data_IF_294269121779
#
_entry.id   IF_294269121779
#
_cell.length_a   1.000
_cell.length_b   1.000
_cell.length_c   1.000
_cell.angle_alpha   90.00
_cell.angle_beta   90.00
_cell.angle_gamma   90.00
#
_symmetry.space_group_name_H-M   'P 1'
#
loop_
_entity.id
_entity.type
_entity.pdbx_description
1 polymer ?
#
# COMPACT_ATOMS: atom_id res chain seq x y z
N UNK A 1 1.68 -21.38 7.00
CA UNK A 1 1.03 -21.73 5.41
C UNK A 1 2.05 -22.52 4.68
N UNK A 2 1.43 -23.49 4.30
CA UNK A 2 2.02 -24.37 3.89
C UNK A 2 2.74 -23.82 1.88
N UNK A 3 4.04 -24.27 1.58
CA UNK A 3 4.27 -23.80 -0.36
C UNK A 3 3.15 -24.34 -0.95
N UNK A 4 2.11 -23.58 -1.27
CA UNK A 4 1.53 -24.31 -2.84
C UNK A 4 1.57 -24.05 -3.72
N UNK A 5 2.73 -23.93 -4.61
CA UNK A 5 3.24 -23.09 -5.35
C UNK A 5 4.41 -24.24 -5.73
N UNK A 6 4.35 -25.24 -5.14
CA UNK A 6 5.76 -26.30 -5.66
C UNK A 6 7.22 -25.53 -5.38
N UNK A 7 7.36 -24.91 -4.75
CA UNK A 7 9.27 -24.14 -4.33
C UNK A 7 9.40 -24.55 -3.14
N UNK A 8 10.46 -24.77 -2.64
CA UNK A 8 10.82 -25.40 -1.66
C UNK A 8 10.80 -23.94 -0.70
N UNK A 9 9.96 -23.37 -0.11
CA UNK A 9 9.72 -22.41 0.39
C UNK A 9 9.77 -22.65 2.22
N UNK A 10 10.70 -22.06 3.26
CA UNK A 10 10.29 -22.14 4.35
C UNK A 10 9.72 -21.37 5.48
N UNK A 11 8.52 -21.53 5.56
CA UNK A 11 7.53 -20.41 6.16
C UNK A 11 7.70 -20.76 7.81
N UNK A 12 7.70 -19.90 8.85
CA UNK A 12 8.01 -19.75 10.31
C UNK A 12 6.87 -18.78 10.68
N UNK A 13 5.93 -19.12 11.85
CA UNK A 13 5.14 -17.94 12.49
C UNK A 13 5.69 -18.43 13.89
N UNK A 14 5.97 -16.67 14.26
CA UNK A 14 6.60 -16.36 15.20
C UNK A 14 5.64 -15.53 16.12
N UNK A 15 5.44 -15.08 17.49
CA UNK A 15 5.18 -14.32 18.16
C UNK A 15 6.61 -13.07 18.88
N UNK A 16 7.56 -13.65 18.82
CA UNK A 16 9.03 -13.01 19.02
C UNK A 16 9.97 -12.63 17.61
N UNK A 17 10.07 -10.99 17.72
CA UNK A 17 10.91 -10.88 16.55
C UNK A 17 12.19 -11.34 16.36
N UNK A 18 12.77 -11.83 17.13
CA UNK A 18 13.93 -12.75 17.31
C UNK A 18 13.71 -13.75 15.60
N UNK A 19 12.48 -14.18 15.30
CA UNK A 19 12.41 -14.86 13.92
C UNK A 19 12.47 -14.19 12.81
N UNK A 20 13.24 -12.71 12.90
CA UNK A 20 13.13 -12.01 12.22
C UNK A 20 14.81 -11.60 11.54
N UNK A 21 15.39 -12.30 12.44
CA UNK A 21 17.41 -11.89 12.12
C UNK A 21 17.50 -12.38 11.31
N UNK A 22 18.40 -11.30 11.13
CA UNK A 22 19.18 -11.47 9.50
C UNK A 22 17.87 -11.46 8.37
N UNK A 23 16.83 -10.91 8.42
CA UNK A 23 15.92 -10.31 6.98
C UNK A 23 16.09 -9.30 6.57
N UNK A 24 16.35 -9.63 4.94
CA UNK A 24 16.91 -8.98 4.26
C UNK A 24 15.80 -7.96 3.54
N UNK A 25 14.59 -8.18 3.57
CA UNK A 25 13.38 -7.60 3.46
C UNK A 25 12.31 -7.88 4.88
N UNK A 26 11.59 -6.79 4.88
CA UNK A 26 10.53 -6.44 6.12
C UNK A 26 9.15 -5.97 5.16
N UNK A 27 7.65 -6.98 5.19
CA UNK A 27 6.90 -5.92 5.09
C UNK A 27 6.36 -5.64 6.20
N UNK A 28 5.76 -4.20 6.55
CA UNK A 28 5.37 -3.60 7.61
C UNK A 28 4.06 -3.97 7.70
N UNK A 29 3.11 -4.98 8.11
CA UNK A 29 1.74 -4.89 8.19
C UNK A 29 1.00 -4.36 9.41
N UNK A 30 1.71 -4.27 10.60
CA UNK A 30 1.45 -4.10 11.50
C UNK A 30 0.40 -2.68 12.00
N UNK A 31 -0.46 -3.27 12.28
CA UNK A 31 -1.65 -2.16 12.80
C UNK A 31 -3.28 -2.54 12.87
N UNK A 32 -3.54 -1.63 13.53
CA UNK A 32 -5.51 -1.89 13.55
C UNK A 32 -6.05 -1.23 13.00
N UNK A 33 -6.80 -1.76 12.28
CA UNK A 33 -7.97 -1.17 11.01
C UNK A 33 -8.92 -0.30 11.45
N UNK A 34 -9.58 0.06 11.02
CA UNK A 34 -10.35 1.38 11.39
C UNK A 34 -11.83 -0.06 11.18
N UNK A 35 -12.36 0.11 12.86
CA UNK A 35 -13.52 -1.30 13.56
C UNK A 35 -14.37 -0.37 13.37
N UNK A 36 -16.07 -0.77 13.41
CA UNK A 36 -17.20 0.32 14.36
C UNK A 36 -16.78 -0.92 15.57
N UNK A 37 -17.07 0.18 16.79
CA UNK A 37 -17.23 0.27 18.11
C UNK A 37 -18.71 -0.95 18.01
N UNK A 38 -18.92 -1.32 19.18
CA UNK A 38 -20.49 -1.93 19.56
C UNK A 38 -21.27 -0.92 19.51
N UNK A 39 -21.09 -0.01 20.08
CA UNK A 39 -21.81 1.14 20.11
C UNK A 39 -22.42 1.92 18.43
N UNK A 40 -21.67 1.31 17.57
CA UNK A 40 -21.81 1.89 16.13
C UNK A 40 -20.85 3.41 16.01
N UNK A 41 -19.79 3.60 16.04
CA UNK A 41 -18.95 4.87 16.51
C UNK A 41 -18.02 4.16 15.45
N UNK A 42 -16.94 5.16 15.49
CA UNK A 42 -15.74 4.40 14.92
C UNK A 42 -14.73 5.70 15.90
N UNK A 43 -13.48 4.88 15.88
CA UNK A 43 -12.90 5.49 16.88
C UNK A 43 -12.07 6.66 15.79
N UNK A 44 -11.48 7.92 16.50
CA UNK A 44 -10.89 9.05 15.42
C UNK A 44 -9.93 8.69 14.95
N UNK A 45 -9.79 9.94 14.05
CA UNK A 45 -8.25 9.67 13.21
C UNK A 45 -7.04 9.49 14.57
N UNK A 46 -7.02 10.30 15.28
CA UNK A 46 -5.82 10.78 16.36
C UNK A 46 -5.90 9.24 17.36
N UNK A 47 -7.03 8.87 17.64
CA UNK A 47 -7.10 7.65 18.47
C UNK A 47 -6.19 6.62 17.59
N UNK A 48 -6.51 6.22 16.44
CA UNK A 48 -6.11 5.43 15.64
C UNK A 48 -4.94 5.19 15.03
N UNK A 49 -4.51 6.39 14.90
CA UNK A 49 -2.81 7.10 15.02
C UNK A 49 -2.44 6.62 16.19
N UNK A 50 -2.72 6.93 17.67
CA UNK A 50 -2.19 6.71 18.86
C UNK A 50 -1.95 4.98 18.78
N UNK A 51 -3.17 4.08 18.60
CA UNK A 51 -2.51 2.76 18.59
C UNK A 51 -1.90 2.71 17.71
N UNK A 52 -2.11 2.88 16.33
CA UNK A 52 -0.96 2.04 15.38
C UNK A 52 0.65 2.70 15.84
N UNK A 53 0.92 4.24 16.37
CA UNK A 53 2.05 4.03 16.58
C UNK A 53 2.88 3.98 17.38
N UNK A 54 2.11 3.04 18.77
CA UNK A 54 2.67 2.13 19.47
C UNK A 54 2.86 0.71 19.12
N UNK A 55 2.08 0.10 18.18
CA UNK A 55 2.59 -0.63 16.84
C UNK A 55 3.79 -0.66 16.35
N UNK A 56 3.78 0.37 15.66
CA UNK A 56 5.21 0.99 14.55
C UNK A 56 6.23 1.08 15.67
N UNK A 57 6.19 1.97 17.23
CA UNK A 57 7.45 1.45 18.04
C UNK A 57 7.85 0.29 18.04
N UNK A 58 6.97 -0.45 18.52
CA UNK A 58 7.08 -1.91 18.72
C UNK A 58 8.15 -2.61 17.46
N UNK A 59 7.60 -2.57 16.22
CA UNK A 59 8.19 -3.15 14.80
C UNK A 59 9.52 -2.21 14.65
N UNK A 60 9.53 -0.98 14.83
CA UNK A 60 10.90 -0.07 14.61
C UNK A 60 11.82 -1.11 15.86
N UNK A 61 11.89 -0.91 16.86
CA UNK A 61 12.47 -1.75 18.24
C UNK A 61 13.13 -3.10 17.54
N UNK A 62 11.95 -3.66 17.25
CA UNK A 62 12.67 -5.45 16.48
C UNK A 62 13.38 -5.49 14.84
N UNK A 63 13.14 -4.32 14.29
CA UNK A 63 13.62 -4.56 13.10
C UNK A 63 15.34 -4.06 14.18
N UNK A 64 15.28 -2.76 14.40
CA UNK A 64 16.83 -2.57 15.22
C UNK A 64 17.45 -3.09 15.81
N UNK A 65 16.85 -4.54 16.34
CA UNK A 65 17.37 -5.17 17.07
C UNK A 65 17.94 -7.06 15.96
N UNK A 66 17.03 -7.02 15.37
CA UNK A 66 17.04 -7.94 14.65
C UNK A 66 17.58 -7.61 13.06
N UNK A 67 17.39 -6.96 12.27
CA UNK A 67 17.34 -6.86 11.06
C UNK A 67 18.04 -5.50 10.81
N UNK A 68 19.00 -4.56 11.01
CA UNK A 68 18.74 -3.25 10.99
C UNK A 68 19.35 -2.77 9.60
N UNK A 69 19.39 -3.52 8.97
CA UNK A 69 19.63 -3.43 7.41
C UNK A 69 18.73 -3.52 6.16
N UNK A 70 17.60 -4.44 7.11
CA UNK A 70 16.63 -4.29 5.94
C UNK A 70 16.29 -3.52 5.26
N UNK A 71 15.42 -3.96 4.00
CA UNK A 71 14.60 -2.51 3.32
C UNK A 71 13.07 -3.11 3.39
N UNK A 72 12.57 -1.98 4.11
CA UNK A 72 11.47 -2.42 4.88
C UNK A 72 10.36 -1.62 3.82
N UNK A 73 9.05 -2.35 3.47
CA UNK A 73 7.84 -2.14 2.73
C UNK A 73 6.40 -1.84 4.07
N UNK A 74 6.28 -0.87 4.09
CA UNK A 74 5.31 -0.96 5.28
C UNK A 74 4.08 -0.25 4.29
N UNK A 75 3.20 -0.77 4.78
CA UNK A 75 1.90 -0.80 3.79
C UNK A 75 0.68 -0.70 5.53
N UNK A 76 0.79 -0.01 6.54
CA UNK A 76 0.07 -0.17 7.91
C UNK A 76 -0.24 1.57 7.65
N UNK A 77 -1.32 1.82 8.13
CA UNK A 77 -2.38 2.92 7.95
C UNK A 77 -2.64 3.66 9.36
N UNK A 78 -2.50 5.22 9.35
CA UNK A 78 -2.42 5.96 8.37
C UNK A 78 -0.79 5.68 8.08
N UNK A 79 -0.57 5.43 6.12
CA UNK A 79 0.80 5.13 5.97
C UNK A 79 1.62 6.35 5.78
N UNK A 80 1.61 7.32 5.70
CA UNK A 80 2.12 8.36 5.59
C UNK A 80 3.22 9.03 7.36
N UNK A 81 1.94 8.72 8.01
CA UNK A 81 2.27 9.23 9.41
C UNK A 81 3.14 7.76 10.17
N UNK A 82 2.49 6.61 9.56
CA UNK A 82 3.58 5.68 10.22
C UNK A 82 4.78 5.55 9.19
N UNK A 83 4.85 5.66 8.07
CA UNK A 83 6.79 5.86 7.46
C UNK A 83 7.19 6.85 7.83
N UNK A 84 6.73 8.21 8.27
CA UNK A 84 7.30 9.12 8.71
C UNK A 84 8.02 8.78 10.41
N UNK A 85 6.92 8.11 11.21
CA UNK A 85 7.53 7.50 12.69
C UNK A 85 8.93 6.50 12.11
N UNK A 86 8.91 5.86 11.40
CA UNK A 86 9.66 4.86 11.21
C UNK A 86 10.94 5.35 10.87
N UNK A 87 10.69 5.98 9.76
CA UNK A 87 12.11 6.76 9.59
C UNK A 87 13.07 7.98 10.84
N UNK A 88 12.10 8.29 11.65
CA UNK A 88 12.44 8.82 12.69
C UNK A 88 12.98 7.79 13.78
N UNK A 89 12.84 7.11 13.69
CA UNK A 89 13.17 5.92 14.78
C UNK A 89 14.27 5.12 14.06
N UNK A 90 13.83 4.44 12.75
CA UNK A 90 15.37 3.65 12.28
C UNK A 90 16.02 4.88 11.37
N UNK A 91 16.17 6.26 10.90
CA UNK A 91 17.31 6.40 10.37
C UNK A 91 18.25 5.72 9.49
N UNK A 92 17.06 4.71 8.33
CA UNK A 92 17.70 4.27 7.03
C UNK A 92 17.98 5.19 6.40
N UNK A 93 18.78 4.42 5.56
CA UNK A 93 19.48 5.13 4.00
C UNK A 93 18.06 5.56 3.31
N UNK A 94 17.86 6.46 2.66
CA UNK A 94 16.99 6.93 1.89
C UNK A 94 15.87 5.77 1.16
N UNK A 95 17.13 4.85 0.49
CA UNK A 95 16.32 4.08 -0.59
C UNK A 95 15.54 2.21 0.49
N UNK A 96 15.82 2.23 1.64
CA UNK A 96 15.35 1.60 2.75
C UNK A 96 14.33 1.18 2.81
N UNK A 97 13.51 2.52 3.01
CA UNK A 97 12.09 2.57 3.87
C UNK A 97 11.45 3.21 2.70
N UNK A 98 10.48 2.16 2.31
CA UNK A 98 9.32 2.65 1.29
C UNK A 98 7.83 2.35 1.88
N UNK A 99 6.90 3.51 1.91
CA UNK A 99 5.65 3.34 1.48
C UNK A 99 4.89 2.80 0.90
N UNK A 100 4.31 1.98 0.58
CA UNK A 100 3.28 1.00 -0.40
C UNK A 100 1.90 2.42 -0.90
N UNK A 101 2.42 2.88 -1.73
CA UNK A 101 1.02 3.97 -1.99
C UNK A 101 0.57 4.08 -3.33
N UNK A 102 1.73 4.62 -3.97
CA UNK A 102 1.56 4.39 -5.94
C UNK A 102 1.08 3.51 -6.58
N UNK A 103 1.83 2.53 -5.90
CA UNK A 103 1.93 1.32 -6.67
C UNK A 103 0.47 0.33 -6.63
N UNK A 104 -0.44 0.66 -5.32
CA UNK A 104 -1.98 0.51 -5.47
C UNK A 104 -2.47 1.19 -5.85
N UNK A 105 -2.22 2.45 -6.01
CA UNK A 105 -2.97 3.59 -6.37
C UNK A 105 -3.05 4.13 -7.61
N UNK A 106 -1.78 3.52 -8.58
CA UNK A 106 -1.47 3.41 -9.60
C UNK A 106 -2.62 2.34 -10.69
N UNK A 107 -2.61 1.40 -10.20
CA UNK A 107 -3.23 0.21 -10.27
C UNK A 107 -4.27 0.20 -10.23
N UNK A 108 -5.21 0.67 -9.65
CA UNK A 108 -6.65 1.08 -9.32
C UNK A 108 -6.99 2.12 -10.33
N UNK A 109 -6.16 3.70 -10.62
CA UNK A 109 -6.03 4.18 -11.75
C UNK A 109 -6.40 3.66 -13.04
N UNK A 110 -5.17 2.94 -13.44
CA UNK A 110 -5.15 2.06 -14.18
C UNK A 110 -6.38 1.26 -14.84
N UNK A 111 -7.06 0.13 -13.77
CA UNK A 111 -8.29 -0.24 -13.77
C UNK A 111 -9.47 0.62 -13.98
N UNK A 112 -9.52 1.67 -13.70
CA UNK A 112 -10.80 2.44 -13.55
C UNK A 112 -10.56 3.30 -15.33
N UNK A 113 -9.73 3.58 -15.68
CA UNK A 113 -9.51 3.99 -17.33
C UNK A 113 -9.64 2.87 -17.66
N UNK A 114 -9.51 1.54 -17.73
CA UNK A 114 -9.47 0.67 -19.17
C UNK A 114 -11.02 0.49 -18.76
N UNK A 115 -12.11 0.20 -17.61
CA UNK A 115 -12.98 0.41 -17.59
C UNK A 115 -13.48 1.37 -19.01
N UNK A 116 -13.13 2.36 -18.69
CA UNK A 116 -14.37 3.34 -19.36
C UNK A 116 -13.82 3.80 -20.72
N UNK A 117 -12.42 3.16 -21.13
CA UNK A 117 -11.73 3.11 -22.57
C UNK A 117 -12.27 2.11 -22.74
N UNK A 118 -13.13 1.07 -22.08
CA UNK A 118 -13.39 -0.45 -22.64
C UNK A 118 -12.46 -0.64 -23.25
N UNK A 119 -11.02 -1.20 -22.52
CA UNK A 119 -10.07 -1.81 -23.01
C UNK A 119 -8.93 -2.91 -22.39
N UNK A 120 -8.31 -3.46 -22.48
CA UNK A 120 -7.50 -4.28 -21.48
C UNK A 120 -6.67 -3.56 -20.71
N UNK A 121 -6.61 -3.41 -19.25
CA UNK A 121 -5.85 -2.88 -18.40
C UNK A 121 -4.23 -3.13 -18.72
N UNK A 122 -3.89 -3.86 -19.18
CA UNK A 122 -2.18 -4.26 -19.91
C UNK A 122 -2.02 -3.26 -20.87
N UNK A 123 -2.63 -2.75 -21.27
CA UNK A 123 -2.84 -1.59 -21.93
C UNK A 123 -2.83 0.50 -22.06
N UNK A 124 -3.09 0.07 -20.48
CA UNK A 124 -2.85 1.38 -19.96
C UNK A 124 -1.60 1.77 -18.80
N UNK A 125 -1.18 2.75 -18.82
CA UNK A 125 0.25 2.85 -18.16
C UNK A 125 -0.25 4.26 -17.65
N UNK A 126 -0.07 4.47 -16.12
CA UNK A 126 -0.59 5.53 -15.69
C UNK A 126 0.35 5.56 -14.37
N UNK A 127 0.50 7.02 -13.62
CA UNK A 127 0.74 7.09 -12.52
C UNK A 127 -0.08 7.74 -11.51
N UNK A 128 -0.15 7.81 -10.01
CA UNK A 128 -0.78 8.28 -8.95
C UNK A 128 0.42 8.64 -8.22
N UNK A 129 0.72 9.84 -7.47
CA UNK A 129 1.75 10.60 -7.07
C UNK A 129 1.31 10.66 -5.82
N UNK A 130 2.11 11.61 -4.49
CA UNK A 130 1.56 12.29 -3.42
C UNK A 130 1.33 11.49 -2.14
N UNK A 131 0.68 11.96 -1.30
CA UNK A 131 -0.11 10.99 -0.01
C UNK A 131 -0.61 10.24 -0.42
N UNK A 132 -0.97 9.45 0.38
CA UNK A 132 -1.83 8.08 0.44
C UNK A 132 -3.20 8.24 1.13
N UNK A 133 -4.35 9.05 0.14
CA UNK A 133 -5.00 9.52 0.62
C UNK A 133 -5.75 10.97 -0.13
N UNK A 134 -6.70 11.61 0.43
CA UNK A 134 -7.27 12.65 0.15
C UNK A 134 -5.91 13.42 -1.34
N UNK A 135 -4.98 13.95 -1.15
CA UNK A 135 -3.69 14.62 -0.91
C UNK A 135 -2.90 13.82 -2.35
N UNK A 136 -3.22 12.43 -2.66
CA UNK A 136 -3.19 11.24 -3.92
C UNK A 136 -3.37 12.25 -5.31
N UNK A 137 -2.51 11.99 -6.26
CA UNK A 137 -2.41 13.52 -7.89
C UNK A 137 -2.32 12.34 -8.53
N UNK A 138 -3.73 11.26 -9.04
CA UNK A 138 -3.35 10.96 -10.57
C UNK A 138 -2.65 11.68 -11.53
N UNK A 139 -1.74 11.36 -12.25
CA UNK A 139 -0.64 12.21 -13.05
C UNK A 139 -1.78 11.93 -14.45
N UNK A 140 -2.47 13.37 -14.95
CA UNK A 140 -3.23 12.71 -16.15
C UNK A 140 -2.55 12.89 -17.66
N UNK A 141 -1.27 13.41 -17.13
CA UNK A 141 -0.83 13.30 -18.08
C UNK A 141 0.65 12.82 -18.58
N UNK A 142 0.65 11.95 -17.98
CA UNK A 142 1.16 10.45 -17.61
C UNK A 142 0.56 9.01 -18.16
N UNK A 143 -1.10 9.63 -18.44
CA UNK A 143 -1.85 8.60 -18.51
C UNK A 143 -2.24 7.85 -19.76
N UNK A 144 -1.64 7.16 -20.28
CA UNK A 144 -1.64 6.71 -21.82
C UNK A 144 -2.47 5.11 -22.20
N UNK A 145 -3.19 5.10 -23.12
CA UNK A 145 -3.90 3.95 -23.39
C UNK A 145 -2.81 3.48 -24.69
N UNK A 146 -1.97 2.19 -24.83
CA UNK A 146 -0.82 1.56 -25.88
C UNK A 146 -0.30 2.42 -26.48
N UNK A 147 -0.12 3.50 -26.04
CA UNK A 147 1.37 4.78 -25.64
C UNK A 147 0.72 6.25 -26.52
N UNK A 148 -1.15 6.01 -26.28
CA UNK A 148 -1.39 7.37 -26.48
C UNK A 148 -2.28 7.59 -25.49
N UNK A 149 -2.16 9.25 -25.47
CA UNK A 149 -3.13 9.70 -24.30
C UNK A 149 -3.77 9.81 -24.18
N UNK A 150 -4.91 9.51 -23.24
CA UNK A 150 -5.60 9.26 -22.13
C UNK A 150 -7.26 10.07 -23.10
N UNK A 151 -6.63 11.31 -23.13
CA UNK A 151 -7.51 12.51 -23.26
C UNK A 151 -8.11 12.20 -25.07
N UNK A 152 -7.19 11.13 -25.46
CA UNK A 152 -7.91 10.90 -27.30
C UNK A 152 -8.98 9.77 -27.13
N UNK A 153 -9.38 9.19 -25.66
CA UNK A 153 -10.48 8.04 -25.32
C UNK A 153 -11.44 8.41 -24.69
N UNK A 154 -11.60 9.09 -23.50
CA UNK A 154 -11.75 9.71 -22.43
C UNK A 154 -12.03 11.12 -22.79
N UNK A 155 -13.22 11.69 -22.32
CA UNK A 155 -13.08 13.00 -21.91
C UNK A 155 -12.91 13.29 -20.62
N UNK A 156 -12.59 14.93 -20.62
CA UNK A 156 -12.44 15.40 -19.48
C UNK A 156 -13.38 15.45 -18.05
N UNK A 157 -14.72 15.32 -18.30
CA UNK A 157 -15.80 14.98 -17.29
C UNK A 157 -15.11 13.72 -17.12
N UNK A 158 -15.25 12.61 -17.41
CA UNK A 158 -15.44 11.12 -17.40
C UNK A 158 -13.60 11.14 -16.25
N UNK A 159 -13.06 11.78 -17.07
CA UNK A 159 -11.61 11.39 -16.22
C UNK A 159 -11.21 11.82 -14.95
N UNK A 160 -12.01 13.45 -14.50
CA UNK A 160 -12.19 14.19 -13.56
C UNK A 160 -13.11 12.94 -12.79
N UNK A 161 -14.21 12.14 -13.11
CA UNK A 161 -14.86 11.48 -12.35
C UNK A 161 -14.06 9.67 -11.96
N UNK A 162 -13.19 9.53 -12.69
CA UNK A 162 -12.41 8.79 -12.63
C UNK A 162 -10.85 8.81 -11.50
N UNK A 163 -10.64 10.28 -11.67
CA UNK A 163 -9.48 10.51 -10.81
C UNK A 163 -10.24 10.48 -8.75
N UNK A 164 -11.72 11.11 -9.09
CA UNK A 164 -12.28 11.49 -7.88
C UNK A 164 -12.39 9.80 -7.25
N UNK A 165 -12.96 8.93 -8.07
CA UNK A 165 -13.09 7.93 -7.61
C UNK A 165 -11.61 7.07 -7.51
N UNK A 166 -10.60 7.20 -7.68
CA UNK A 166 -9.41 7.17 -7.70
C UNK A 166 -8.61 7.50 -5.83
N UNK A 167 -9.47 8.36 -5.94
CA UNK A 167 -8.72 8.42 -4.63
C UNK A 167 -9.66 8.08 -3.33
N UNK A 168 -10.71 7.66 -3.67
CA UNK A 168 -12.10 7.11 -3.04
C UNK A 168 -12.11 5.55 -2.63
N UNK A 169 -11.22 5.22 -3.74
CA UNK A 169 -10.95 3.51 -4.30
C UNK A 169 -10.85 3.33 -2.77
N UNK A 170 -10.34 2.93 -2.16
CA UNK A 170 -10.29 2.16 -0.47
C UNK A 170 -11.58 2.14 -0.14
N UNK A 171 -11.88 3.19 0.66
CA UNK A 171 -13.55 3.45 0.51
C UNK A 171 -14.22 2.80 0.02
N UNK A 172 -14.40 2.71 -0.87
CA UNK A 172 -14.75 1.73 -1.94
C UNK A 172 -15.35 -0.21 -1.46
N UNK A 173 -14.00 -0.21 -1.77
CA UNK A 173 -13.35 -1.33 -1.32
C UNK A 173 -14.06 -1.61 0.27
N UNK A 174 -13.71 -0.78 1.13
CA UNK A 174 -14.70 -1.05 1.96
C UNK A 174 -15.98 -1.26 2.78
N UNK A 175 -16.55 -0.48 1.85
CA UNK A 175 -17.97 -0.21 1.82
C UNK A 175 -18.27 -1.73 1.26
N UNK A 176 -17.99 -2.28 0.48
CA UNK A 176 -18.41 -3.50 -0.42
C UNK A 176 -17.84 -4.46 0.68
N UNK A 177 -16.93 -4.63 1.21
CA UNK A 177 -17.10 -6.05 2.35
C UNK A 177 -17.30 -5.52 3.58
N UNK A 178 -17.64 -4.82 3.87
CA UNK A 178 -18.78 -4.29 4.93
C UNK A 178 -17.88 -4.38 6.29
N UNK A 179 -16.15 -4.94 5.95
CA UNK A 179 -15.80 -4.48 7.86
C UNK A 179 -14.18 -4.76 7.23
N UNK A 180 -13.02 -4.32 7.80
CA UNK A 180 -11.74 -4.27 7.74
C UNK A 180 -11.12 -3.05 7.02
N UNK A 181 -10.25 -3.89 6.16
CA UNK A 181 -9.46 -2.77 4.86
C UNK A 181 -9.51 -3.87 3.89
N UNK A 182 -9.10 -2.88 2.67
CA UNK A 182 -8.74 -3.62 1.52
C UNK A 182 -7.18 -4.45 1.73
N UNK A 183 -6.97 -5.56 1.43
CA UNK A 183 -6.18 -6.06 1.95
C UNK A 183 -5.54 -7.35 0.62
N UNK A 184 -6.28 -7.87 -0.17
CA UNK A 184 -5.94 -8.62 -1.61
C UNK A 184 -4.93 -7.64 -2.32
N UNK A 185 -5.69 -6.79 -2.66
CA UNK A 185 -4.97 -5.63 -3.47
C UNK A 185 -3.50 -4.75 -3.30
N UNK A 186 -3.45 -4.44 -1.20
CA UNK A 186 -2.43 -4.20 -1.36
C UNK A 186 -1.09 -5.38 -0.88
N UNK A 187 -1.44 -6.01 -0.96
CA UNK A 187 -0.80 -7.48 -0.72
C UNK A 187 0.08 -8.00 -2.00
N UNK A 188 -0.73 -7.68 -3.46
CA UNK A 188 -0.42 -8.21 -4.13
C UNK A 188 0.61 -6.78 -4.52
N UNK A 189 -0.10 -5.32 -4.35
CA UNK A 189 1.26 -4.12 -4.64
C UNK A 189 2.72 -4.21 -3.85
N UNK A 190 2.43 -5.15 -2.52
CA UNK A 190 3.28 -4.96 -2.21
C UNK A 190 4.12 -6.53 -2.65
N UNK A 191 3.99 -7.12 -3.03
CA UNK A 191 4.60 -8.03 -3.22
C UNK A 191 5.15 -7.46 -5.26
N UNK A 192 4.61 -7.04 -5.53
CA UNK A 192 5.29 -6.39 -6.85
C UNK A 192 6.40 -5.31 -6.33
N UNK A 193 6.14 -4.90 -5.45
CA UNK A 193 7.62 -3.78 -4.88
C UNK A 193 8.39 -4.71 -3.98
N UNK A 194 8.63 -5.83 -3.75
CA UNK A 194 9.29 -6.74 -3.18
C UNK A 194 10.02 -8.12 -4.29
N UNK A 195 9.28 -7.99 -5.48
CA UNK A 195 9.94 -8.87 -6.60
C UNK A 195 10.75 -7.81 -7.49
N UNK A 196 10.44 -6.54 -7.08
CA UNK A 196 11.12 -5.39 -7.79
C UNK A 196 12.48 -5.53 -7.01
N UNK A 197 12.45 -5.44 -5.97
CA UNK A 197 13.86 -5.47 -5.16
C UNK A 197 14.58 -6.32 -5.00
N UNK A 198 14.05 -7.67 -4.96
CA UNK A 198 14.84 -8.79 -4.82
C UNK A 198 15.65 -9.29 -6.11
N UNK A 199 14.92 -8.77 -7.58
CA UNK A 199 14.93 -9.02 -9.24
C UNK A 199 15.88 -8.25 -9.24
N UNK A 200 16.50 -6.48 -9.11
CA UNK A 200 16.78 -5.88 -9.57
C UNK A 200 18.23 -5.62 -8.87
#
# INVERSE_FOLDING_TARGET
GLPTIGKDIRCVGSKDYSAIEGADLVINTAGVPRKARPDGTFPSREELLTINLKATNEVAAGITKYCPDATIISIANPLDAIVYTLDKRLNPPKNKLIGMAGQLDSGRYCSFVAEAANVSMENVSALVLGGHGDTMVPVRSSCLIAGIPVSKFIDDATLEAIETRTRKAGGEVVGLLGFGSAYVSPAWAALEMAEAIIYD
#
